data_IF_458770026009
#
_entry.id   IF_458770026009
#
_cell.length_a   1.000
_cell.length_b   1.000
_cell.length_c   1.000
_cell.angle_alpha   90.00
_cell.angle_beta   90.00
_cell.angle_gamma   90.00
#
_symmetry.space_group_name_H-M   'P 1'
#
loop_
_entity.id
_entity.type
_entity.pdbx_description
1 polymer ?
#
# COMPACT_ATOMS: atom_id res chain seq x y z
N UNK A 1 16.96 18.69 -48.07
CA UNK A 1 17.18 18.84 -49.71
C UNK A 1 16.20 17.16 -49.86
N UNK A 2 14.47 17.89 -50.39
CA UNK A 2 13.65 18.83 -50.37
C UNK A 2 12.72 18.92 -51.14
N UNK A 3 11.52 19.84 -50.79
CA UNK A 3 10.17 19.52 -50.90
C UNK A 3 9.57 20.68 -51.09
N UNK A 4 9.67 22.14 -50.55
CA UNK A 4 9.27 23.34 -50.17
C UNK A 4 9.90 24.11 -51.08
N UNK A 5 10.02 24.04 -51.93
CA UNK A 5 11.13 24.75 -53.26
C UNK A 5 9.54 24.98 -53.99
N UNK A 6 9.05 26.31 -54.48
CA UNK A 6 8.29 26.55 -55.65
C UNK A 6 6.76 26.26 -55.01
N UNK A 7 6.00 26.81 -54.19
CA UNK A 7 4.61 27.13 -54.02
C UNK A 7 4.81 28.34 -54.18
N UNK A 8 3.64 28.82 -55.67
CA UNK A 8 3.79 29.96 -55.54
C UNK A 8 2.38 30.99 -54.79
N UNK A 9 2.51 31.74 -54.30
CA UNK A 9 1.64 32.93 -53.54
C UNK A 9 0.18 32.95 -54.21
N UNK A 10 -0.60 32.40 -53.48
CA UNK A 10 -2.22 32.33 -54.29
C UNK A 10 -2.78 33.00 -53.46
N UNK A 11 -3.24 34.50 -53.78
CA UNK A 11 -4.21 35.59 -52.66
C UNK A 11 -5.58 35.49 -53.78
N UNK A 12 -5.88 33.94 -53.44
CA UNK A 12 -7.40 34.04 -53.97
C UNK A 12 -8.50 35.14 -53.31
N UNK A 13 -9.04 36.09 -54.24
CA UNK A 13 -10.32 36.63 -53.82
C UNK A 13 -11.58 36.47 -53.44
N UNK A 14 -11.72 36.09 -51.83
CA UNK A 14 -12.74 35.45 -52.07
C UNK A 14 -13.30 36.27 -50.58
N UNK A 15 -14.25 37.30 -49.89
CA UNK A 15 -14.46 38.17 -49.30
C UNK A 15 -14.55 37.98 -47.69
N UNK A 16 -13.33 36.79 -47.30
CA UNK A 16 -14.06 36.58 -46.11
C UNK A 16 -12.26 36.01 -45.67
N UNK A 17 -11.36 36.18 -46.26
CA UNK A 17 -10.26 36.26 -45.64
C UNK A 17 -9.04 37.06 -45.40
N UNK A 18 -8.40 37.04 -44.25
CA UNK A 18 -7.50 38.11 -43.67
C UNK A 18 -5.89 37.31 -44.03
N UNK A 19 -4.62 37.52 -44.62
CA UNK A 19 -3.80 36.99 -44.55
C UNK A 19 -2.74 37.94 -45.09
N UNK A 20 -1.89 37.86 -43.99
CA UNK A 20 -0.51 39.03 -43.96
C UNK A 20 0.64 38.32 -43.36
N UNK A 21 1.50 38.09 -44.16
CA UNK A 21 3.13 36.91 -43.64
C UNK A 21 3.59 37.32 -45.23
N UNK A 22 4.85 35.90 -44.95
CA UNK A 22 5.26 35.70 -45.58
C UNK A 22 5.47 34.32 -45.77
N UNK A 23 5.22 33.69 -46.95
CA UNK A 23 4.69 31.75 -47.17
C UNK A 23 3.65 31.77 -46.20
N UNK A 24 2.47 32.44 -46.24
CA UNK A 24 1.21 32.22 -45.27
C UNK A 24 -0.19 31.90 -46.55
N UNK A 25 -0.69 31.16 -46.39
CA UNK A 25 -1.87 30.58 -47.09
C UNK A 25 -2.97 30.15 -45.86
N UNK A 26 -4.47 31.05 -46.89
CA UNK A 26 -5.41 30.78 -46.10
C UNK A 26 -6.47 30.33 -46.87
N UNK A 27 -7.44 29.49 -46.52
CA UNK A 27 -8.77 28.95 -47.61
C UNK A 27 -9.86 28.32 -47.04
N UNK A 28 -10.87 29.05 -47.15
CA UNK A 28 -12.35 28.19 -46.09
C UNK A 28 -13.52 29.41 -46.17
N UNK A 29 -13.90 29.83 -45.33
CA UNK A 29 -15.04 30.82 -45.04
C UNK A 29 -14.58 30.88 -43.75
N UNK A 30 -14.37 32.43 -43.55
CA UNK A 30 -14.10 33.33 -42.24
C UNK A 30 -12.67 33.48 -41.76
N UNK A 31 -11.54 32.83 -42.68
CA UNK A 31 -10.18 31.96 -42.00
C UNK A 31 -9.16 33.68 -42.22
N UNK A 32 -8.25 33.34 -41.26
CA UNK A 32 -7.44 34.23 -40.67
C UNK A 32 -5.85 33.33 -41.06
N UNK A 33 -5.14 33.98 -41.55
CA UNK A 33 -3.56 33.47 -41.59
C UNK A 33 -2.87 34.61 -41.60
N UNK A 34 -1.91 35.17 -40.29
CA UNK A 34 -0.68 36.04 -40.09
C UNK A 34 0.49 35.60 -39.37
N UNK A 35 1.77 36.11 -40.33
CA UNK A 35 2.86 35.95 -39.48
C UNK A 35 3.76 35.56 -40.65
N UNK A 36 4.47 34.04 -40.31
CA UNK A 36 5.40 33.32 -41.19
C UNK A 36 5.60 32.15 -41.14
N UNK A 37 5.26 31.55 -42.44
CA UNK A 37 4.91 30.34 -42.95
C UNK A 37 3.89 29.41 -42.38
N UNK A 38 2.57 30.55 -42.63
CA UNK A 38 1.50 30.17 -41.43
C UNK A 38 0.28 29.23 -42.47
N UNK A 39 -0.81 28.13 -42.32
CA UNK A 39 -1.46 27.68 -43.16
C UNK A 39 -2.89 27.48 -42.19
N UNK A 40 -4.01 28.29 -42.46
CA UNK A 40 -5.15 27.93 -42.36
C UNK A 40 -5.70 27.58 -43.32
N UNK A 41 -6.73 26.16 -43.20
CA UNK A 41 -7.55 25.53 -43.88
C UNK A 41 -8.66 24.94 -43.62
N UNK A 42 -10.14 25.66 -44.39
CA UNK A 42 -11.36 25.07 -43.47
C UNK A 42 -11.99 26.03 -42.88
N UNK A 43 -13.37 25.98 -42.69
CA UNK A 43 -13.82 27.09 -41.97
C UNK A 43 -14.24 27.80 -40.71
N UNK A 44 -13.85 28.70 -40.67
CA UNK A 44 -13.79 29.19 -39.48
C UNK A 44 -12.28 28.95 -38.44
N UNK A 45 -11.48 28.81 -39.69
CA UNK A 45 -9.84 28.39 -39.05
C UNK A 45 -8.97 29.65 -38.93
N UNK A 46 -7.96 29.94 -37.67
CA UNK A 46 -7.21 30.62 -37.40
C UNK A 46 -5.70 30.37 -37.17
N UNK A 47 -4.57 30.78 -38.22
CA UNK A 47 -3.12 30.40 -38.00
C UNK A 47 -2.26 31.25 -37.79
N UNK A 48 -1.95 31.94 -36.46
CA UNK A 48 -0.94 32.68 -35.70
C UNK A 48 0.30 32.70 -35.64
N UNK A 49 1.00 33.46 -36.18
CA UNK A 49 2.39 32.97 -35.66
C UNK A 49 3.66 33.21 -36.55
N UNK A 50 4.46 31.51 -36.24
CA UNK A 50 5.22 31.25 -36.84
C UNK A 50 5.43 30.07 -37.30
N UNK A 51 5.51 29.22 -38.36
CA UNK A 51 4.89 27.82 -38.39
C UNK A 51 3.96 27.46 -38.07
N UNK A 52 3.23 27.99 -38.37
CA UNK A 52 1.25 27.52 -37.26
C UNK A 52 0.41 26.93 -38.24
N UNK A 53 -0.07 25.71 -38.40
CA UNK A 53 -1.00 24.99 -38.96
C UNK A 53 -2.26 24.92 -38.38
N UNK A 54 -3.03 25.91 -38.91
CA UNK A 54 -4.77 25.76 -38.41
C UNK A 54 -5.46 24.73 -39.86
N UNK A 55 -6.04 23.57 -39.23
CA UNK A 55 -6.84 22.45 -40.26
C UNK A 55 -8.71 22.47 -39.72
N UNK A 56 -9.70 22.57 -40.51
CA UNK A 56 -10.60 21.74 -40.29
C UNK A 56 -11.72 22.77 -40.01
N UNK A 57 -12.63 22.70 -39.09
CA UNK A 57 -13.39 23.35 -38.89
C UNK A 57 -13.10 24.46 -36.98
N UNK A 58 -13.72 25.43 -36.98
CA UNK A 58 -13.41 26.18 -36.20
C UNK A 58 -12.00 25.49 -35.50
N UNK A 59 -11.39 25.99 -35.58
CA UNK A 59 -9.43 25.59 -35.54
C UNK A 59 -8.79 26.47 -35.12
N UNK A 60 -7.95 27.46 -34.26
CA UNK A 60 -7.03 27.85 -33.70
C UNK A 60 -6.08 27.37 -33.43
N UNK A 61 -4.45 27.60 -34.40
CA UNK A 61 -3.21 27.68 -33.61
C UNK A 61 -2.81 29.06 -33.47
N UNK A 62 -2.51 29.32 -32.19
CA UNK A 62 -1.22 30.54 -32.03
C UNK A 62 0.15 30.06 -31.46
N UNK A 63 1.30 30.99 -32.11
CA UNK A 63 2.53 30.80 -31.68
C UNK A 63 3.33 30.45 -32.34
N UNK A 64 4.25 29.58 -32.03
CA UNK A 64 5.58 29.56 -32.97
C UNK A 64 5.47 27.52 -33.46
N UNK A 65 5.45 26.88 -34.04
CA UNK A 65 5.70 25.71 -34.61
C UNK A 65 4.53 24.89 -33.71
N UNK A 66 3.54 25.90 -34.02
CA UNK A 66 2.08 24.85 -33.68
C UNK A 66 0.83 24.18 -34.30
N UNK A 67 0.13 23.33 -34.07
CA UNK A 67 -0.70 22.52 -35.04
C UNK A 67 -1.75 22.42 -34.63
N UNK A 68 -2.77 23.00 -35.32
CA UNK A 68 -4.30 22.70 -34.31
C UNK A 68 -4.90 21.41 -35.92
N UNK A 69 -5.27 20.83 -35.85
CA UNK A 69 -6.16 19.84 -36.82
C UNK A 69 -7.33 18.78 -36.46
N UNK A 70 -8.76 19.27 -36.90
CA UNK A 70 -9.63 18.94 -36.45
C UNK A 70 -11.01 19.79 -36.31
N UNK A 71 -12.18 19.43 -35.50
CA UNK A 71 -13.05 20.83 -35.65
C UNK A 71 -12.96 21.08 -33.86
N UNK A 72 -13.49 21.64 -34.08
CA UNK A 72 -13.01 22.90 -32.61
C UNK A 72 -11.63 22.60 -31.80
N UNK A 73 -10.60 22.76 -32.88
CA UNK A 73 -9.43 22.30 -31.79
C UNK A 73 -8.77 23.33 -31.66
N UNK A 74 -7.73 24.05 -30.65
CA UNK A 74 -7.68 25.15 -30.09
C UNK A 74 -5.81 24.56 -29.69
N UNK A 75 -4.92 25.30 -30.73
CA UNK A 75 -3.21 25.49 -29.81
C UNK A 75 -2.67 25.97 -30.02
N UNK A 76 -1.95 26.51 -28.53
CA UNK A 76 -1.60 27.52 -28.06
C UNK A 76 -0.43 27.47 -27.35
N UNK A 77 0.81 27.77 -28.12
CA UNK A 77 2.21 28.10 -27.28
C UNK A 77 3.50 27.63 -28.24
N UNK A 78 4.38 27.01 -27.95
CA UNK A 78 5.68 26.93 -28.88
C UNK A 78 5.25 25.48 -28.80
N UNK A 79 5.72 24.73 -29.97
CA UNK A 79 5.90 23.57 -30.44
C UNK A 79 4.90 22.76 -29.93
N UNK A 80 3.70 23.38 -30.08
CA UNK A 80 2.11 22.70 -29.37
C UNK A 80 1.46 21.84 -30.80
N UNK A 81 1.04 20.70 -30.10
CA UNK A 81 -0.42 20.17 -31.17
C UNK A 81 -1.58 19.94 -30.72
N UNK A 82 -2.36 20.21 -31.43
CA UNK A 82 -4.00 20.10 -30.78
C UNK A 82 -4.10 19.26 -32.24
N UNK A 83 -5.08 17.42 -31.66
CA UNK A 83 -5.44 17.01 -32.73
C UNK A 83 -6.97 16.16 -32.67
N UNK A 84 -7.60 16.31 -33.64
CA UNK A 84 -8.76 15.36 -33.19
C UNK A 84 -10.54 16.04 -33.30
N UNK A 85 -11.24 16.10 -32.36
CA UNK A 85 -12.56 16.93 -31.54
C UNK A 85 -12.58 17.02 -30.59
N UNK A 86 -13.27 18.70 -30.54
CA UNK A 86 -13.00 19.51 -29.09
C UNK A 86 -11.87 19.27 -28.36
N UNK A 87 -10.84 19.31 -28.44
CA UNK A 87 -9.24 19.52 -28.33
C UNK A 87 -8.94 20.42 -28.21
N UNK A 88 -7.92 20.98 -27.03
CA UNK A 88 -6.99 21.90 -26.33
C UNK A 88 -5.87 21.43 -25.76
N UNK A 89 -4.71 22.11 -26.57
CA UNK A 89 -3.50 22.38 -26.07
C UNK A 89 -2.74 23.69 -25.77
N UNK A 90 -2.54 24.17 -24.61
CA UNK A 90 -2.00 24.84 -23.93
C UNK A 90 -0.78 25.24 -23.48
N UNK A 91 0.10 25.71 -23.87
CA UNK A 91 1.48 26.22 -22.82
C UNK A 91 2.70 25.55 -23.63
N UNK A 92 3.94 25.43 -23.85
CA UNK A 92 5.40 25.16 -24.42
C UNK A 92 5.13 23.52 -24.21
N UNK A 93 5.40 23.00 -25.53
CA UNK A 93 5.58 21.51 -25.72
C UNK A 93 4.54 20.67 -25.37
N UNK A 94 3.06 21.16 -25.92
CA UNK A 94 1.86 20.25 -25.47
C UNK A 94 1.17 19.73 -26.64
N UNK A 95 0.60 18.72 -26.28
CA UNK A 95 0.15 17.81 -27.02
C UNK A 95 -1.19 17.45 -26.23
N UNK A 96 -2.20 17.67 -27.45
CA UNK A 96 -3.83 17.04 -26.53
C UNK A 96 -3.96 16.11 -28.15
N UNK A 97 -4.23 14.75 -28.15
CA UNK A 97 -5.12 14.03 -29.25
C UNK A 97 -6.22 13.61 -28.80
N UNK A 98 -7.14 13.81 -29.65
CA UNK A 98 -8.58 12.42 -29.26
C UNK A 98 -9.81 13.48 -29.49
N UNK A 99 -10.80 12.86 -28.60
CA UNK A 99 -12.18 13.52 -28.24
C UNK A 99 -12.26 14.02 -27.42
N UNK A 100 -12.84 14.93 -26.72
CA UNK A 100 -13.08 16.15 -26.04
C UNK A 100 -11.50 16.18 -24.65
N UNK A 101 -10.30 16.50 -25.50
CA UNK A 101 -9.15 16.24 -24.90
C UNK A 101 -8.54 17.94 -24.47
N UNK A 102 -7.90 17.73 -23.24
CA UNK A 102 -7.08 19.24 -22.85
C UNK A 102 -6.28 18.84 -22.07
N UNK A 103 -5.07 19.37 -22.55
CA UNK A 103 -3.68 19.61 -22.40
C UNK A 103 -3.52 20.96 -21.96
N UNK A 104 -3.33 20.67 -20.85
CA UNK A 104 -2.47 22.75 -20.51
C UNK A 104 -1.28 22.29 -19.18
N UNK A 105 0.12 23.26 -19.87
CA UNK A 105 1.09 23.03 -18.84
C UNK A 105 2.84 22.84 -19.99
N UNK A 106 3.66 22.66 -19.10
CA UNK A 106 4.75 23.04 -20.24
C UNK A 106 4.88 21.27 -20.02
N UNK A 107 5.46 20.70 -21.49
CA UNK A 107 5.99 19.05 -22.22
C UNK A 107 4.81 18.14 -21.18
N UNK A 108 3.54 18.80 -21.45
CA UNK A 108 2.23 18.32 -21.25
C UNK A 108 1.62 17.40 -22.69
N UNK A 109 1.28 15.49 -21.99
CA UNK A 109 0.31 15.29 -23.16
C UNK A 109 -0.62 14.77 -22.48
N UNK A 110 -1.96 15.05 -23.78
CA UNK A 110 -3.06 14.07 -23.09
C UNK A 110 -3.32 13.76 -24.77
N UNK A 111 -3.86 12.11 -24.47
CA UNK A 111 -4.63 11.56 -25.62
C UNK A 111 -5.29 10.79 -25.15
N UNK A 112 -6.83 10.47 -26.34
CA UNK A 112 -7.54 9.72 -25.46
C UNK A 112 -9.24 10.17 -25.87
N UNK A 113 -9.67 9.52 -24.90
CA UNK A 113 -11.37 9.78 -25.05
C UNK A 113 -12.03 10.69 -23.57
N UNK A 114 -12.51 12.09 -23.99
CA UNK A 114 -12.55 12.95 -22.12
C UNK A 114 -11.46 12.54 -21.38
N UNK A 115 -10.18 13.56 -22.08
CA UNK A 115 -9.14 13.33 -21.12
C UNK A 115 -8.58 14.72 -20.57
N UNK A 116 -8.11 14.62 -19.65
CA UNK A 116 -7.76 16.06 -18.90
C UNK A 116 -5.87 16.32 -18.02
N UNK A 117 -5.18 16.90 -18.45
CA UNK A 117 -3.80 16.60 -18.20
C UNK A 117 -3.78 18.54 -17.78
N UNK A 118 -3.41 18.75 -16.59
CA UNK A 118 -2.84 20.08 -15.99
C UNK A 118 -1.73 20.23 -15.11
N UNK A 119 -0.90 21.20 -15.50
CA UNK A 119 0.48 21.17 -15.01
C UNK A 119 1.52 20.42 -15.80
N UNK A 120 3.05 20.90 -15.25
CA UNK A 120 4.02 20.61 -15.78
C UNK A 120 3.91 18.94 -15.84
N UNK A 121 5.01 18.39 -17.21
CA UNK A 121 5.56 17.20 -17.12
C UNK A 121 4.07 16.26 -16.86
N UNK A 122 2.64 16.25 -17.13
CA UNK A 122 2.09 15.72 -17.01
C UNK A 122 1.31 15.16 -18.31
N UNK A 123 0.91 14.08 -18.21
CA UNK A 123 0.82 12.56 -19.12
C UNK A 123 -0.03 11.85 -18.89
N UNK A 124 -1.34 11.48 -19.79
CA UNK A 124 -2.59 11.06 -19.67
C UNK A 124 -2.88 10.36 -21.05
N UNK A 125 -3.03 8.93 -20.77
CA UNK A 125 -3.28 7.96 -22.14
C UNK A 125 -4.66 7.21 -21.78
N UNK A 126 -5.59 8.00 -21.89
CA UNK A 126 -7.06 6.62 -21.63
C UNK A 126 -8.58 6.78 -22.29
N UNK A 127 -9.37 6.53 -21.58
CA UNK A 127 -10.51 7.54 -21.47
C UNK A 127 -11.28 7.45 -20.25
N UNK A 128 -11.75 8.47 -20.22
CA UNK A 128 -12.28 9.49 -19.10
C UNK A 128 -11.34 9.35 -18.13
N UNK A 129 -10.19 10.32 -18.40
CA UNK A 129 -8.50 10.20 -17.35
C UNK A 129 -8.64 11.50 -17.48
N UNK A 130 -7.89 11.72 -16.04
CA UNK A 130 -7.37 13.17 -15.62
C UNK A 130 -5.90 12.79 -14.92
N UNK A 131 -5.22 13.64 -14.76
CA UNK A 131 -3.73 14.36 -14.28
C UNK A 131 -3.88 15.88 -14.43
N UNK A 132 -3.42 15.88 -12.75
CA UNK A 132 -3.44 17.32 -12.67
C UNK A 132 -2.18 17.18 -11.53
N UNK A 133 -1.08 18.03 -11.20
CA UNK A 133 0.11 18.34 -10.80
C UNK A 133 1.36 18.54 -11.59
N UNK A 134 2.58 18.11 -11.26
CA UNK A 134 4.11 18.54 -11.47
C UNK A 134 4.21 16.62 -11.60
N UNK A 135 4.73 16.47 -13.08
CA UNK A 135 5.35 15.11 -13.35
C UNK A 135 4.73 13.85 -13.28
N UNK A 136 3.34 14.24 -13.30
CA UNK A 136 2.10 13.59 -12.80
C UNK A 136 1.61 12.07 -14.78
N UNK A 137 1.37 11.13 -14.18
CA UNK A 137 1.30 10.31 -15.42
C UNK A 137 -0.11 9.41 -14.72
N UNK A 138 -1.26 9.48 -16.01
CA UNK A 138 -2.20 8.73 -15.21
C UNK A 138 -2.55 7.63 -17.25
N UNK A 139 -2.94 6.40 -16.76
CA UNK A 139 -2.81 5.21 -17.85
C UNK A 139 -3.29 4.21 -17.89
N UNK A 140 -4.58 4.09 -18.52
CA UNK A 140 -5.54 3.31 -19.29
C UNK A 140 -7.04 3.98 -18.68
N UNK A 141 -8.28 3.35 -18.33
CA UNK A 141 -9.43 4.02 -18.61
C UNK A 141 -9.65 4.29 -17.06
N UNK A 142 -10.65 5.71 -17.01
CA UNK A 142 -11.25 5.98 -15.69
C UNK A 142 -10.30 5.85 -14.63
N UNK A 143 -9.03 6.42 -14.99
CA UNK A 143 -7.98 6.62 -14.29
C UNK A 143 -7.77 8.37 -13.47
N UNK A 144 -6.96 8.44 -12.25
CA UNK A 144 -7.00 9.95 -11.96
C UNK A 144 -5.61 9.78 -11.17
N UNK A 145 -4.52 11.12 -11.65
CA UNK A 145 -3.03 10.94 -10.64
C UNK A 145 -3.15 12.53 -10.49
N UNK A 146 -3.45 12.79 -9.30
CA UNK A 146 -3.36 14.45 -8.41
C UNK A 146 -2.39 14.17 -7.82
N UNK A 147 -1.32 15.47 -7.98
CA UNK A 147 -0.14 15.59 -6.94
C UNK A 147 1.09 15.84 -7.83
N UNK A 148 1.48 15.44 -6.60
CA UNK A 148 3.58 15.71 -7.77
C UNK A 148 4.19 13.97 -7.34
N UNK A 149 4.99 13.80 -8.49
CA UNK A 149 5.34 12.45 -9.31
C UNK A 149 4.27 11.43 -8.72
N UNK A 150 2.77 11.69 -8.94
CA UNK A 150 2.25 11.06 -8.92
C UNK A 150 1.18 9.81 -10.19
N UNK A 151 1.66 8.82 -10.43
CA UNK A 151 1.45 7.70 -11.32
C UNK A 151 0.02 6.95 -10.79
N UNK A 152 -0.98 6.89 -11.98
CA UNK A 152 -2.20 5.94 -11.74
C UNK A 152 -1.96 5.17 -12.86
N UNK A 153 -1.97 3.82 -12.67
CA UNK A 153 -1.35 2.97 -14.03
C UNK A 153 -2.68 1.58 -14.33
N UNK A 154 -4.17 1.84 -14.54
CA UNK A 154 -4.08 0.77 -14.57
C UNK A 154 -6.24 0.95 -15.27
N UNK A 155 -7.01 0.43 -15.11
CA UNK A 155 -8.90 0.81 -14.61
C UNK A 155 -9.08 1.00 -13.36
N UNK A 156 -9.73 2.35 -13.39
CA UNK A 156 -10.52 2.81 -12.04
C UNK A 156 -9.52 2.66 -11.12
N UNK A 157 -8.47 3.35 -11.61
CA UNK A 157 -7.61 3.87 -10.53
C UNK A 157 -7.17 5.30 -10.05
N UNK A 158 -6.69 5.11 -9.24
CA UNK A 158 -6.72 6.80 -8.27
C UNK A 158 -4.96 6.87 -7.52
N UNK A 159 -4.10 8.01 -7.57
CA UNK A 159 -2.75 8.00 -7.07
C UNK A 159 -3.08 9.53 -6.84
N UNK A 160 -3.05 10.09 -5.63
CA UNK A 160 -2.77 11.56 -5.17
C UNK A 160 -2.10 11.57 -3.76
N UNK A 161 -1.17 12.14 -4.08
CA UNK A 161 -0.04 13.11 -3.07
C UNK A 161 0.73 13.40 -3.62
N UNK A 162 2.31 13.03 -3.15
CA UNK A 162 3.16 13.14 -3.12
C UNK A 162 4.37 11.73 -3.52
N UNK A 163 4.96 11.47 -4.55
CA UNK A 163 5.38 10.36 -5.07
C UNK A 163 4.90 8.94 -4.66
N UNK A 164 3.63 8.82 -5.09
CA UNK A 164 2.45 7.95 -5.04
C UNK A 164 2.15 7.42 -6.41
N UNK A 165 2.37 5.99 -6.27
CA UNK A 165 1.86 4.48 -7.61
C UNK A 165 0.81 3.66 -7.01
N UNK A 166 -0.08 4.35 -8.25
CA UNK A 166 -1.14 3.25 -8.46
C UNK A 166 -1.39 2.29 -9.04
N UNK A 167 -1.44 1.04 -9.35
CA UNK A 167 -1.25 -0.19 -10.45
C UNK A 167 -2.03 -0.99 -10.12
N UNK A 168 -2.60 -1.63 -11.83
CA UNK A 168 -3.17 -2.46 -11.69
C UNK A 168 -5.05 -1.75 -11.42
N UNK A 169 -5.91 -2.77 -11.54
CA UNK A 169 -7.11 -1.94 -11.95
C UNK A 169 -7.77 -2.26 -10.19
N UNK A 170 -8.55 -0.65 -10.15
CA UNK A 170 -9.37 -0.51 -9.01
C UNK A 170 -8.94 -0.24 -7.87
N UNK A 171 -7.67 0.12 -8.24
CA UNK A 171 -6.24 0.51 -7.11
C UNK A 171 -6.25 1.89 -6.92
N UNK A 172 -6.05 2.44 -5.38
CA UNK A 172 -6.48 3.47 -4.98
C UNK A 172 -4.85 3.79 -3.88
N UNK A 173 -3.89 4.96 -4.39
CA UNK A 173 -2.81 5.12 -3.53
C UNK A 173 -3.03 6.61 -2.99
N UNK A 174 -3.74 6.67 -2.30
CA UNK A 174 -3.73 8.58 -1.26
C UNK A 174 -2.21 8.50 -0.38
N UNK A 175 -1.52 9.27 -0.25
CA UNK A 175 -0.72 9.73 0.63
C UNK A 175 1.18 10.27 0.29
N UNK A 176 1.94 9.92 0.88
CA UNK A 176 3.21 10.53 0.51
C UNK A 176 4.21 9.38 0.40
N UNK A 177 5.12 8.82 -0.93
CA UNK A 177 5.70 7.78 -0.95
C UNK A 177 4.92 6.44 -0.49
N UNK A 178 3.98 6.50 -1.15
CA UNK A 178 3.03 5.28 -1.22
C UNK A 178 2.61 4.89 -2.62
N UNK A 179 3.19 3.61 -2.43
CA UNK A 179 2.79 2.29 -3.83
C UNK A 179 1.86 1.05 -3.65
N UNK A 180 1.22 1.31 -4.35
CA UNK A 180 -0.13 0.11 -4.03
C UNK A 180 0.00 -0.53 -5.31
N UNK A 181 0.25 -1.82 -5.56
CA UNK A 181 0.37 -2.53 -6.85
C UNK A 181 -0.74 -3.88 -7.07
N UNK A 182 -1.61 -4.27 -7.29
CA UNK A 182 -2.55 -5.03 -8.17
C UNK A 182 -3.59 -4.75 -8.47
N UNK A 183 -5.05 -5.63 -7.30
CA UNK A 183 -6.56 -5.30 -7.60
C UNK A 183 -7.17 -4.99 -6.47
N UNK A 184 -8.43 -3.88 -6.82
CA UNK A 184 -9.09 -3.91 -5.84
C UNK A 184 -8.46 -3.38 -3.87
N UNK A 185 -7.59 -2.43 -4.19
CA UNK A 185 -6.60 -2.05 -3.53
C UNK A 185 -6.83 -0.74 -3.05
N UNK A 186 -6.56 -0.72 -1.80
CA UNK A 186 -6.78 1.30 -1.27
C UNK A 186 -6.09 1.06 0.02
N UNK A 187 -4.68 1.89 -0.64
CA UNK A 187 -4.34 2.35 0.11
C UNK A 187 -3.78 4.12 1.09
N UNK A 188 -3.68 4.12 1.98
CA UNK A 188 -3.88 5.35 2.46
C UNK A 188 -2.84 5.68 3.32
N UNK A 189 -1.79 6.83 3.15
CA UNK A 189 -0.28 6.83 4.18
C UNK A 189 0.64 7.60 3.91
N UNK A 190 1.84 6.99 4.31
CA UNK A 190 3.28 7.96 4.48
C UNK A 190 3.87 6.73 4.56
N UNK A 191 5.15 6.41 3.09
CA UNK A 191 5.82 5.60 3.23
C UNK A 191 5.25 4.29 3.03
N UNK A 192 4.03 3.83 2.12
CA UNK A 192 4.25 2.70 2.52
C UNK A 192 4.06 2.07 1.23
N UNK A 193 4.57 0.41 1.24
CA UNK A 193 4.28 -0.39 -0.20
C UNK A 193 3.76 -1.29 0.27
N UNK A 194 2.84 -1.55 -1.13
CA UNK A 194 1.57 -2.65 -0.49
C UNK A 194 1.63 -3.66 -2.03
N UNK A 195 1.46 -4.44 -2.60
CA UNK A 195 1.78 -5.45 -3.41
C UNK A 195 0.51 -6.39 -3.32
N UNK A 196 -0.76 -6.40 -3.91
CA UNK A 196 -2.00 -7.48 -3.52
C UNK A 196 -3.04 -7.23 -4.19
N UNK A 197 -4.06 -8.45 -4.19
CA UNK A 197 -5.32 -8.20 -4.98
C UNK A 197 -6.70 -8.16 -3.50
N UNK A 198 -7.59 -7.23 -3.27
CA UNK A 198 -8.73 -7.16 -2.37
C UNK A 198 -7.49 -6.62 -1.32
N UNK A 199 -6.88 -5.60 -0.77
CA UNK A 199 -6.06 -5.20 0.16
C UNK A 199 -6.66 -3.83 0.54
N UNK A 200 -6.74 -3.85 1.67
CA UNK A 200 -6.91 -1.94 2.27
C UNK A 200 -5.81 -1.82 3.74
N UNK A 201 -5.15 -0.62 2.97
CA UNK A 201 -4.20 -0.14 4.00
C UNK A 201 -4.23 1.07 4.98
N UNK A 202 -4.14 1.49 5.95
CA UNK A 202 -4.19 2.91 6.45
C UNK A 202 -2.93 3.00 7.31
N UNK A 203 -1.82 3.65 7.37
CA UNK A 203 -0.33 3.66 7.88
C UNK A 203 0.19 4.63 7.67
N UNK A 204 1.70 4.30 8.04
CA UNK A 204 3.07 4.99 7.69
C UNK A 204 3.95 4.32 7.80
N UNK A 205 4.77 4.19 6.86
CA UNK A 205 6.26 2.97 7.22
C UNK A 205 5.54 1.75 7.02
N UNK A 206 4.55 1.18 6.19
CA UNK A 206 4.17 0.25 6.41
C UNK A 206 4.20 -0.55 5.35
N UNK A 207 4.34 -2.07 5.61
CA UNK A 207 4.95 -3.33 3.92
C UNK A 207 3.75 -4.65 3.87
N UNK A 208 3.11 -4.66 2.63
CA UNK A 208 2.03 -4.94 2.50
C UNK A 208 2.17 -6.44 1.21
N UNK A 209 2.33 -7.73 0.92
CA UNK A 209 2.13 -8.32 -0.06
C UNK A 209 1.35 -9.85 0.48
N UNK A 210 -0.01 -9.59 -0.40
CA UNK A 210 -1.02 -10.33 0.01
C UNK A 210 -2.76 -10.31 -0.83
N UNK A 211 -3.21 -11.22 -0.79
CA UNK A 211 -4.66 -11.23 -0.83
C UNK A 211 -5.34 -11.02 -0.12
N UNK A 212 -6.90 -10.23 0.11
CA UNK A 212 -7.78 -10.06 1.26
C UNK A 212 -7.18 -9.92 2.27
N UNK A 213 -6.31 -8.60 2.07
CA UNK A 213 -5.22 -8.76 3.46
C UNK A 213 -5.78 -6.47 4.07
N UNK A 214 -5.80 -6.62 5.38
CA UNK A 214 -6.11 -5.55 5.78
C UNK A 214 -4.98 -5.05 7.39
N UNK A 215 -4.51 -4.10 6.82
CA UNK A 215 -3.70 -3.84 7.39
C UNK A 215 -3.47 -2.33 8.23
N UNK A 216 -3.28 -2.13 8.96
CA UNK A 216 -3.62 -0.24 9.86
C UNK A 216 -2.98 -0.06 10.94
N UNK A 217 -2.30 1.17 10.92
CA UNK A 217 -1.50 2.12 11.63
C UNK A 217 0.31 2.01 11.26
N UNK A 218 0.94 2.07 11.96
CA UNK A 218 2.19 2.65 11.78
C UNK A 218 3.75 1.63 11.57
N UNK A 219 4.13 1.23 11.13
CA UNK A 219 5.30 0.59 11.31
C UNK A 219 4.54 -0.82 10.85
N UNK A 220 3.61 -1.14 9.87
CA UNK A 220 2.60 -2.63 9.63
C UNK A 220 3.32 -2.99 8.49
N UNK A 221 3.91 -4.08 8.70
CA UNK A 221 4.03 -5.62 7.82
C UNK A 221 2.72 -6.35 7.43
N UNK A 222 2.21 -6.87 6.47
CA UNK A 222 1.46 -7.49 6.12
C UNK A 222 1.63 -8.52 4.68
N UNK A 223 2.19 -9.90 4.87
CA UNK A 223 2.86 -10.68 3.39
C UNK A 223 1.55 -12.10 3.84
N UNK A 224 0.61 -11.97 3.42
CA UNK A 224 0.09 -13.37 3.52
C UNK A 224 -1.83 -12.90 2.51
N UNK A 225 -1.93 -14.36 2.75
CA UNK A 225 -3.64 -14.04 2.18
C UNK A 225 -4.31 -14.04 3.18
N UNK A 226 -5.59 -13.69 3.03
CA UNK A 226 -6.93 -13.64 4.07
C UNK A 226 -5.88 -13.14 5.90
N UNK A 227 -5.53 -11.61 5.58
CA UNK A 227 -4.68 -11.03 6.50
C UNK A 227 -5.23 -9.70 7.38
N UNK A 228 -5.41 -9.71 8.74
CA UNK A 228 -5.48 -8.08 9.41
C UNK A 228 -4.38 -8.16 10.01
N UNK A 229 -3.58 -7.00 10.20
CA UNK A 229 -2.39 -7.13 10.75
C UNK A 229 -2.63 -4.89 11.28
N UNK A 230 -3.52 -4.95 12.39
CA UNK A 230 -3.99 -3.77 13.15
C UNK A 230 -3.17 -3.52 13.94
N UNK A 231 -2.30 -2.07 14.48
CA UNK A 231 -1.12 -1.73 15.70
C UNK A 231 -0.15 -1.11 15.42
N UNK A 232 0.57 -0.58 15.51
CA UNK A 232 1.86 -0.50 15.54
C UNK A 232 3.04 -1.03 15.52
N UNK A 233 3.81 -1.42 14.92
CA UNK A 233 5.41 -2.45 14.52
C UNK A 233 4.57 -3.29 14.22
N UNK A 234 3.56 -3.83 13.56
CA UNK A 234 2.97 -4.89 13.06
C UNK A 234 3.49 -6.12 11.94
N UNK A 235 3.77 -6.97 11.93
CA UNK A 235 4.69 -8.00 11.37
C UNK A 235 3.84 -9.29 10.47
N UNK A 236 2.49 -9.26 10.34
CA UNK A 236 1.82 -10.60 9.74
C UNK A 236 2.73 -10.86 8.45
N UNK A 237 2.50 -12.14 8.30
CA UNK A 237 3.71 -12.94 6.99
C UNK A 237 2.98 -14.66 6.39
N UNK A 238 1.46 -14.83 6.38
CA UNK A 238 0.97 -16.04 6.06
C UNK A 238 -0.57 -15.74 5.61
N UNK A 239 -1.24 -16.60 5.37
CA UNK A 239 -2.82 -16.94 4.93
C UNK A 239 -3.39 -16.84 6.63
N UNK A 240 -4.50 -16.25 5.68
CA UNK A 240 -5.48 -16.74 7.49
C UNK A 240 -5.41 -15.84 8.59
N UNK A 241 -4.40 -15.16 8.74
CA UNK A 241 -3.90 -14.39 9.55
C UNK A 241 -4.38 -13.07 10.47
N UNK A 242 -4.40 -12.83 11.65
CA UNK A 242 -5.38 -11.68 12.47
C UNK A 242 -4.73 -11.12 14.02
N UNK A 243 -4.03 -9.81 13.13
CA UNK A 243 -3.33 -9.27 14.08
C UNK A 243 -3.75 -8.26 15.35
N UNK A 244 -3.57 -7.61 15.94
CA UNK A 244 -3.99 -6.57 16.71
C UNK A 244 -2.49 -6.43 18.30
N UNK A 245 -2.30 -5.47 17.91
CA UNK A 245 -1.52 -4.68 19.30
C UNK A 245 -0.18 -3.52 18.91
N UNK A 246 0.81 -3.29 19.97
CA UNK A 246 1.77 -2.32 19.63
C UNK A 246 3.24 -3.27 19.63
N UNK A 247 4.08 -3.50 18.86
CA UNK A 247 5.66 -4.29 18.45
C UNK A 247 4.74 -5.69 18.28
N UNK A 248 3.80 -5.80 17.23
CA UNK A 248 3.29 -7.49 17.50
C UNK A 248 3.94 -8.03 15.82
N UNK A 249 3.86 -9.70 15.97
CA UNK A 249 4.97 -10.43 14.56
C UNK A 249 3.91 -11.59 14.74
N UNK A 250 3.76 -12.03 13.56
CA UNK A 250 2.87 -13.17 13.16
C UNK A 250 3.34 -14.39 11.52
N UNK A 251 2.81 -15.24 11.93
CA UNK A 251 2.78 -16.30 10.99
C UNK A 251 1.78 -17.63 10.70
N UNK A 252 1.65 -17.69 9.72
CA UNK A 252 1.01 -18.66 9.04
C UNK A 252 -1.08 -18.58 8.76
N UNK A 253 -1.35 -19.84 7.99
CA UNK A 253 -2.79 -20.12 8.18
C UNK A 253 -3.52 -20.47 9.33
N UNK A 254 -2.89 -19.68 10.20
CA UNK A 254 -3.05 -19.75 11.26
C UNK A 254 -2.50 -18.51 12.23
N UNK A 255 -3.83 -17.82 12.33
CA UNK A 255 -4.45 -16.61 12.87
C UNK A 255 -3.17 -16.18 13.96
N UNK A 256 -2.18 -16.17 13.39
CA UNK A 256 -1.31 -15.46 14.74
C UNK A 256 -1.39 -13.79 14.88
N UNK A 257 -1.34 -13.15 16.10
CA UNK A 257 -1.17 -12.26 16.73
C UNK A 257 0.08 -11.21 17.65
N UNK A 258 1.39 -11.31 16.94
CA UNK A 258 2.06 -11.22 18.73
C UNK A 258 2.72 -9.97 18.81
N UNK A 259 2.29 -8.97 19.59
CA UNK A 259 2.39 -7.72 20.31
C UNK A 259 3.52 -7.67 20.97
N UNK A 260 3.49 -6.64 22.14
CA UNK A 260 4.49 -6.41 23.17
C UNK A 260 4.92 -7.24 24.53
N UNK A 261 3.73 -7.95 25.06
CA UNK A 261 2.54 -8.11 24.65
C UNK A 261 2.30 -9.44 23.47
N UNK A 262 3.14 -10.27 23.65
CA UNK A 262 3.66 -10.78 22.05
C UNK A 262 2.52 -11.81 22.12
N UNK A 263 1.13 -11.51 21.73
CA UNK A 263 0.22 -12.10 21.36
C UNK A 263 -0.43 -13.28 19.92
N UNK A 264 0.62 -14.06 19.54
CA UNK A 264 0.64 -14.86 18.39
C UNK A 264 -0.75 -15.86 18.95
N UNK A 265 -2.03 -15.69 17.96
CA UNK A 265 -2.78 -17.04 17.51
C UNK A 265 -2.57 -17.88 16.49
N UNK A 266 -3.55 -19.10 15.90
CA UNK A 266 -3.07 -20.65 14.98
C UNK A 266 -4.06 -21.25 15.53
N UNK A 267 -3.30 -23.03 15.06
CA UNK A 267 -3.25 -24.32 15.36
C UNK A 267 -3.41 -24.88 16.64
N UNK A 268 -2.12 -25.13 17.36
CA UNK A 268 -0.70 -24.69 16.70
C UNK A 268 -0.67 -23.06 17.02
N UNK A 269 -1.57 -22.54 17.92
CA UNK A 269 -1.95 -21.09 18.57
C UNK A 269 -0.76 -20.39 19.18
N UNK A 270 -0.07 -19.58 19.32
CA UNK A 270 1.60 -19.28 19.39
C UNK A 270 1.57 -17.99 20.33
N UNK A 271 1.28 -17.37 21.11
CA UNK A 271 1.38 -16.22 21.59
C UNK A 271 2.58 -16.12 22.64
N UNK A 272 4.15 -15.48 22.67
CA UNK A 272 5.55 -16.09 22.82
C UNK A 272 5.65 -14.32 23.79
N UNK A 273 5.49 -13.70 24.06
CA UNK A 273 6.03 -11.92 24.53
C UNK A 273 5.89 -11.81 26.29
N UNK A 274 6.42 -10.63 26.39
CA UNK A 274 6.60 -9.78 27.91
C UNK A 274 5.28 -10.18 28.75
N UNK A 275 4.38 -9.87 28.36
CA UNK A 275 2.93 -10.74 27.90
C UNK A 275 2.51 -11.57 27.01
N UNK A 276 2.69 -12.62 27.50
CA UNK A 276 2.76 -13.88 26.64
C UNK A 276 1.37 -14.95 26.21
N UNK A 277 1.05 -15.59 25.74
CA UNK A 277 -0.29 -15.92 25.60
C UNK A 277 -1.49 -17.42 24.71
N UNK A 278 -0.31 -18.35 24.39
CA UNK A 278 -0.17 -19.50 23.35
C UNK A 278 -1.77 -19.86 23.18
N UNK A 279 -2.75 -19.84 22.19
CA UNK A 279 -3.99 -20.88 22.70
C UNK A 279 -5.01 -21.54 21.88
N UNK A 280 -4.55 -22.82 20.98
CA UNK A 280 -5.02 -23.84 19.83
C UNK A 280 -5.25 -25.12 20.30
N UNK A 281 -5.77 -25.89 19.05
CA UNK A 281 -6.30 -26.99 19.01
C UNK A 281 -4.58 -27.52 20.07
N UNK A 282 -3.42 -26.81 19.10
CA UNK A 282 -2.35 -27.29 20.08
C UNK A 282 -2.13 -25.78 20.64
N UNK A 283 -2.24 -25.72 22.03
CA UNK A 283 -2.38 -24.70 22.95
C UNK A 283 -0.90 -24.43 23.40
N UNK A 284 -0.45 -23.19 23.78
CA UNK A 284 0.77 -23.20 24.37
C UNK A 284 1.38 -22.29 25.10
N UNK A 285 0.47 -21.50 25.90
CA UNK A 285 0.92 -20.06 26.61
C UNK A 285 1.53 -19.93 27.64
N UNK A 286 2.50 -19.23 27.76
CA UNK A 286 3.34 -18.94 28.81
C UNK A 286 3.10 -17.25 29.69
N UNK A 287 4.12 -16.60 30.39
CA UNK A 287 3.94 -15.35 30.67
C UNK A 287 5.32 -14.98 31.25
N UNK A 288 6.25 -13.61 30.52
CA UNK A 288 7.91 -13.28 31.27
C UNK A 288 7.27 -12.48 32.14
N UNK A 289 7.64 -12.82 33.78
CA UNK A 289 7.39 -11.50 34.80
C UNK A 289 8.72 -11.36 35.13
N UNK A 290 9.07 -10.04 34.95
CA UNK A 290 10.39 -9.48 35.32
C UNK A 290 10.96 -9.78 36.99
N UNK A 291 11.37 -10.52 37.19
CA UNK A 291 11.91 -9.77 39.01
C UNK A 291 13.48 -9.83 39.02
N UNK A 292 13.36 -9.01 39.41
CA UNK A 292 14.80 -7.86 40.23
C UNK A 292 15.49 -8.83 40.80
N UNK A 293 16.44 -9.45 40.94
CA UNK A 293 17.61 -10.19 40.88
C UNK A 293 17.55 -10.81 42.71
N UNK A 294 18.19 -11.81 43.28
CA UNK A 294 19.69 -12.06 42.52
C UNK A 294 20.15 -13.58 43.02
N UNK A 295 21.51 -13.44 42.44
CA UNK A 295 22.05 -14.72 42.46
C UNK A 295 22.14 -16.13 41.97
N UNK A 296 22.13 -16.39 40.91
CA UNK A 296 22.51 -17.61 40.21
C UNK A 296 21.63 -18.74 40.18
N UNK A 297 20.18 -18.46 39.63
CA UNK A 297 19.04 -19.22 39.46
C UNK A 297 18.30 -18.53 38.62
N UNK A 298 18.28 -18.37 37.05
CA UNK A 298 16.86 -17.74 36.20
C UNK A 298 15.94 -19.10 36.76
N UNK A 299 15.12 -18.45 36.96
CA UNK A 299 13.69 -19.82 37.29
C UNK A 299 12.61 -19.02 36.06
N UNK A 300 12.25 -20.10 35.64
CA UNK A 300 11.40 -19.33 34.20
C UNK A 300 10.25 -20.19 34.80
N UNK A 301 8.90 -19.77 34.83
CA UNK A 301 7.80 -20.04 35.63
C UNK A 301 6.97 -20.50 33.99
N UNK A 302 6.26 -21.63 33.99
CA UNK A 302 5.07 -21.65 33.10
C UNK A 302 4.15 -22.26 33.15
N UNK A 303 2.86 -21.81 32.65
CA UNK A 303 1.45 -21.96 33.08
C UNK A 303 0.88 -22.35 32.08
N UNK A 304 0.06 -24.04 31.53
CA UNK A 304 0.34 -24.48 30.63
C UNK A 304 -1.31 -24.68 30.61
N UNK A 305 -2.37 -24.65 30.18
CA UNK A 305 -3.90 -25.03 30.72
C UNK A 305 -3.94 -26.37 29.27
N UNK A 306 -3.69 -27.36 30.22
CA UNK A 306 -4.01 -28.84 30.14
C UNK A 306 -3.31 -29.58 28.47
N UNK A 307 -2.30 -30.02 28.07
CA UNK A 307 -1.97 -31.57 27.98
C UNK A 307 -0.59 -31.81 28.04
N UNK A 308 -0.26 -33.03 28.94
CA UNK A 308 0.91 -33.38 29.55
C UNK A 308 1.75 -34.14 28.38
N UNK A 309 1.74 -34.23 27.06
CA UNK A 309 1.94 -35.09 26.23
C UNK A 309 3.07 -34.40 25.26
N UNK A 310 2.88 -33.10 24.78
CA UNK A 310 3.48 -32.46 23.80
C UNK A 310 4.87 -31.83 24.72
N UNK A 311 4.97 -31.46 26.10
CA UNK A 311 5.71 -30.91 27.06
C UNK A 311 7.11 -31.16 27.17
N UNK A 312 6.91 -32.73 27.09
CA UNK A 312 7.98 -33.02 27.19
C UNK A 312 9.68 -33.13 25.86
N UNK A 313 8.76 -33.00 24.99
CA UNK A 313 10.09 -32.44 23.71
C UNK A 313 10.65 -31.47 24.20
N UNK A 314 9.86 -30.47 24.20
CA UNK A 314 10.79 -28.74 24.42
C UNK A 314 11.54 -28.74 25.49
N UNK A 315 11.46 -29.49 27.07
CA UNK A 315 12.07 -29.96 28.48
C UNK A 315 13.15 -30.57 27.67
N UNK A 316 13.14 -31.04 26.58
CA UNK A 316 14.81 -31.60 26.27
C UNK A 316 15.37 -30.85 25.34
N UNK A 317 15.09 -29.50 24.43
CA UNK A 317 15.52 -28.57 23.55
C UNK A 317 16.10 -27.82 24.64
N UNK A 318 15.53 -27.72 25.45
CA UNK A 318 15.70 -26.11 27.15
C UNK A 318 16.99 -26.71 28.04
N UNK A 319 17.00 -28.35 27.35
CA UNK A 319 18.43 -29.11 28.49
C UNK A 319 19.50 -29.17 27.40
N UNK A 320 19.73 -27.72 26.89
CA UNK A 320 21.19 -27.84 26.33
C UNK A 320 22.30 -28.43 27.95
N UNK A 321 23.48 -28.81 27.22
CA UNK A 321 24.14 -29.62 28.47
C UNK A 321 24.61 -28.64 29.71
N UNK A 322 24.47 -27.90 29.89
CA UNK A 322 24.43 -27.36 31.29
C UNK A 322 23.22 -27.60 32.08
N UNK A 323 22.88 -28.20 33.23
CA UNK A 323 21.66 -28.30 33.84
C UNK A 323 20.78 -27.13 34.31
N UNK A 324 19.75 -26.58 33.15
CA UNK A 324 18.44 -26.01 34.12
C UNK A 324 17.91 -26.87 34.77
N UNK A 325 16.94 -26.67 36.08
CA UNK A 325 16.12 -26.87 36.38
C UNK A 325 14.80 -26.14 35.52
N UNK A 326 13.62 -26.61 34.75
CA UNK A 326 12.25 -26.20 34.65
C UNK A 326 11.50 -26.74 35.65
N UNK A 327 10.44 -26.13 35.93
CA UNK A 327 9.06 -26.11 36.94
C UNK A 327 7.84 -25.82 36.51
N UNK A 328 6.96 -26.63 36.34
CA UNK A 328 5.97 -26.23 35.50
C UNK A 328 4.84 -26.79 36.51
N UNK A 329 3.55 -25.52 37.07
CA UNK A 329 2.42 -24.95 37.62
C UNK A 329 0.83 -24.81 37.31
N UNK A 330 0.15 -25.76 37.70
CA UNK A 330 -1.50 -25.91 37.11
C UNK A 330 -1.68 -24.61 38.06
N UNK A 331 -3.34 -24.18 37.70
CA UNK A 331 -4.34 -23.16 38.32
C UNK A 331 -5.73 -24.21 38.20
N UNK A 332 -5.99 -25.07 39.13
CA UNK A 332 -7.21 -25.65 38.85
C UNK A 332 -8.50 -25.12 38.49
N UNK A 333 -9.59 -25.23 37.61
CA UNK A 333 -10.81 -24.75 37.69
C UNK A 333 -11.73 -25.27 38.45
N UNK A 334 -12.76 -24.71 39.20
CA UNK A 334 -13.92 -25.16 40.14
C UNK A 334 -14.42 -25.78 39.32
N UNK A 335 -14.71 -27.48 40.81
CA UNK A 335 -15.57 -28.01 39.93
C UNK A 335 -16.77 -28.44 41.58
N UNK A 336 -17.90 -28.78 41.17
CA UNK A 336 -18.96 -28.76 42.66
C UNK A 336 -18.98 -30.36 42.55
N UNK A 337 -18.26 -31.22 43.71
CA UNK A 337 -19.08 -32.46 44.24
C UNK A 337 -20.63 -32.87 44.30
N UNK A 338 -19.98 -34.25 43.73
CA UNK A 338 -20.99 -35.16 44.69
C UNK A 338 -20.73 -36.88 44.03
N UNK A 339 -20.14 -37.17 45.42
CA UNK A 339 -20.54 -38.56 45.93
C UNK A 339 -19.49 -39.14 47.12
N UNK A 340 -20.17 -39.70 47.90
CA UNK A 340 -19.18 -40.39 49.34
C UNK A 340 -19.65 -41.35 50.25
N UNK A 341 -18.54 -42.10 50.48
CA UNK A 341 -19.22 -43.69 51.08
C UNK A 341 -19.06 -44.96 50.77
N UNK A 342 -18.70 -45.96 50.53
CA UNK A 342 -18.22 -47.00 52.58
C UNK A 342 -17.15 -48.11 52.28
N UNK A 343 -16.71 -48.06 53.74
CA UNK A 343 -16.13 -49.59 53.73
C UNK A 343 -15.08 -49.74 53.22
N UNK A 344 -14.02 -50.60 53.75
CA UNK A 344 -13.60 -50.72 55.33
C UNK A 344 -13.66 -51.92 56.16
N UNK A 345 -12.62 -52.14 56.50
CA UNK A 345 -11.88 -53.10 57.55
C UNK A 345 -11.10 -53.02 58.36
N UNK A 346 -10.94 -53.51 60.22
CA UNK A 346 -9.76 -53.71 60.23
C UNK A 346 -9.23 -55.24 61.04
N UNK A 347 -8.38 -55.27 61.37
CA UNK A 347 -7.57 -54.79 62.49
C UNK A 347 -6.09 -55.12 62.42
N UNK A 348 -5.74 -55.21 63.80
CA UNK A 348 -4.32 -56.26 64.56
C UNK A 348 -2.82 -55.61 64.12
N UNK A 349 -2.05 -55.56 65.60
CA UNK A 349 -0.84 -55.63 65.94
C UNK A 349 -0.69 -56.54 67.14
N UNK A 350 -0.28 -56.22 67.75
CA UNK A 350 1.93 -55.94 67.91
C UNK A 350 2.60 -56.05 69.24
N UNK A 351 3.21 -56.46 68.81
CA UNK A 351 4.84 -56.59 70.10
C UNK A 351 6.06 -56.13 69.37
N UNK A 352 6.68 -55.49 70.49
CA UNK A 352 8.23 -55.57 71.38
C UNK A 352 9.73 -55.93 70.82
N UNK A 353 10.67 -55.55 71.23
CA UNK A 353 11.13 -54.89 72.24
C UNK A 353 12.54 -54.49 71.79
N UNK A 354 13.14 -53.58 72.62
CA UNK A 354 14.70 -53.12 72.94
C UNK A 354 15.30 -51.96 72.44
N UNK A 355 15.20 -50.66 72.37
CA UNK A 355 16.51 -50.37 73.69
C UNK A 355 17.35 -50.12 73.17
N UNK A 356 18.25 -48.84 73.25
CA UNK A 356 19.14 -47.94 74.06
C UNK A 356 19.06 -46.61 74.14
N UNK A 357 19.09 -45.78 75.12
CA UNK A 357 19.45 -44.47 75.32
C UNK A 357 20.09 -43.39 74.63
N UNK A 358 19.43 -42.59 74.64
CA UNK A 358 19.89 -41.02 73.90
C UNK A 358 19.70 -39.90 74.43
N UNK A 359 20.23 -38.87 74.83
CA UNK A 359 19.76 -37.65 75.70
C UNK A 359 19.39 -36.13 74.27
N UNK A 360 18.59 -35.70 74.85
CA UNK A 360 18.02 -34.09 74.48
C UNK A 360 19.30 -33.36 74.15
N UNK A 361 18.92 -32.61 73.57
CA UNK A 361 18.09 -31.45 73.22
C UNK A 361 18.63 -30.55 72.34
N UNK A 362 17.14 -29.32 71.93
CA UNK A 362 17.04 -28.62 71.37
C UNK A 362 18.28 -27.27 70.18
N UNK A 363 17.81 -27.72 69.15
CA UNK A 363 18.09 -26.50 68.00
C UNK A 363 18.19 -24.99 68.86
N UNK A 364 19.73 -24.66 67.50
CA UNK A 364 19.07 -23.53 66.31
C UNK A 364 19.61 -22.86 65.46
N UNK A 365 18.97 -22.29 64.50
CA UNK A 365 20.03 -21.38 63.77
C UNK A 365 20.95 -21.62 63.06
N UNK A 366 20.69 -22.47 61.84
CA UNK A 366 21.51 -22.15 60.61
C UNK A 366 22.10 -20.86 60.13
N UNK A 367 23.10 -20.24 59.67
CA UNK A 367 23.72 -19.54 59.29
C UNK A 367 23.31 -18.96 57.70
N UNK A 368 23.40 -17.39 57.90
CA UNK A 368 23.32 -17.02 56.75
C UNK A 368 24.52 -17.24 55.43
N UNK A 369 24.69 -16.41 54.13
CA UNK A 369 25.04 -16.81 53.23
C UNK A 369 25.06 -17.60 52.06
N UNK A 370 25.29 -17.72 50.86
CA UNK A 370 25.23 -16.97 49.97
C UNK A 370 24.27 -16.37 48.74
#
# INVERSE_FOLDING_TARGET
>A
MGFFATLCIVQIIVPAHRVAGRETLALGLETLALGLETLALGPETSALGLETLALGLETLALGLETLALGLETLALGLETLALGLETLALGPETSALGLETLALGLETLALGLETLALGPETSVLGLETLALGLETLALGPETSALGLETSALGLETLALGLETLALGPETSALGLETSALGLETLVLGLETLVFGLETLVLGLETLVFGLETLALGPETSALGLETSALGLETLALVLETLVLGLETLVFGLETLALGLETLALGPETSALGLETSALGLETLAFTFKRLSSGRRSGLVEVSSPSLLSTADWLVQILRGPTHRTVRLSETPAHSSSTMDTTAGSDQSGPTTLRTSRGLRNHSRLRTEYQ
#
